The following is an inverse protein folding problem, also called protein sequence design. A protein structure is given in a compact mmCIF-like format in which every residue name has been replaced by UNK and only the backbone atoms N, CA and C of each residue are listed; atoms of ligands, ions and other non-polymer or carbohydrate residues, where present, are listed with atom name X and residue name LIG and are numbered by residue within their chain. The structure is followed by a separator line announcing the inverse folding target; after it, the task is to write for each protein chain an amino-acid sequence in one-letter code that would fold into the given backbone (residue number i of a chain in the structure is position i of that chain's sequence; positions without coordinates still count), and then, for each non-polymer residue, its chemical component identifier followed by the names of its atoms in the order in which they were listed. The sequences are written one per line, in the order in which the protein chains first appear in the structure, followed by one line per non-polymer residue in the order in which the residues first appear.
data_IF_922264871253
#
_entry.id   IF_922264871253
#
_cell.length_a   1.000
_cell.length_b   1.000
_cell.length_c   1.000
_cell.angle_alpha   90.00
_cell.angle_beta   90.00
_cell.angle_gamma   90.00
#
_symmetry.space_group_name_H-M   'P 1'
#
loop_
_entity.id
_entity.type
_entity.pdbx_description
1 polymer ?
#
# COMPACT_ATOMS: atom_id res chain seq x y z
N UNK A 1 32.19 -7.86 -13.52
CA UNK A 1 31.62 -8.74 -15.04
C UNK A 1 30.56 -8.95 -14.45
N UNK A 2 29.45 -8.70 -13.98
CA UNK A 2 28.22 -8.43 -13.45
C UNK A 2 27.00 -9.42 -14.62
N UNK A 3 26.42 -10.51 -13.52
CA UNK A 3 25.83 -11.57 -14.39
C UNK A 3 24.57 -10.64 -15.23
N UNK A 4 24.10 -10.65 -16.60
CA UNK A 4 23.23 -10.13 -17.56
C UNK A 4 21.66 -11.13 -17.25
N UNK A 5 21.10 -10.83 -15.87
CA UNK A 5 20.10 -11.49 -15.43
C UNK A 5 19.00 -10.48 -15.80
N UNK A 6 19.38 -9.18 -16.09
CA UNK A 6 18.06 -8.17 -16.16
C UNK A 6 17.36 -8.07 -17.13
N UNK A 7 17.04 -9.10 -18.04
CA UNK A 7 16.35 -9.95 -19.46
C UNK A 7 14.97 -10.54 -18.59
N UNK A 8 14.61 -10.52 -17.74
CA UNK A 8 12.91 -10.23 -17.24
C UNK A 8 12.57 -9.39 -16.98
N UNK A 9 12.53 -8.54 -17.93
CA UNK A 9 11.60 -6.84 -17.79
C UNK A 9 10.54 -7.66 -18.35
N UNK A 10 9.57 -8.27 -17.06
CA UNK A 10 8.02 -8.45 -16.56
C UNK A 10 7.75 -8.72 -15.45
N UNK A 11 8.62 -7.91 -13.96
CA UNK A 11 8.07 -8.38 -12.79
C UNK A 11 6.96 -8.10 -12.73
N UNK A 12 6.07 -8.68 -12.96
CA UNK A 12 4.62 -8.39 -12.11
C UNK A 12 4.94 -9.99 -11.88
N UNK A 13 4.95 -10.18 -10.57
CA UNK A 13 5.12 -11.73 -10.48
C UNK A 13 3.57 -12.34 -10.93
N UNK A 14 3.77 -13.16 -11.83
CA UNK A 14 2.94 -14.44 -11.78
C UNK A 14 3.42 -15.70 -11.45
N UNK A 15 3.14 -15.67 -10.05
CA UNK A 15 2.87 -16.70 -9.14
C UNK A 15 2.43 -17.66 -10.33
N UNK A 16 2.86 -18.50 -10.89
CA UNK A 16 2.53 -19.46 -11.62
C UNK A 16 2.41 -20.57 -10.89
N UNK A 17 3.22 -20.85 -10.16
CA UNK A 17 2.99 -21.69 -8.44
C UNK A 17 3.22 -20.83 -7.02
N UNK A 18 2.15 -21.34 -6.28
CA UNK A 18 2.01 -21.43 -5.04
C UNK A 18 3.11 -21.32 -4.13
N UNK A 19 3.87 -22.32 -4.08
CA UNK A 19 5.23 -22.86 -3.92
C UNK A 19 6.40 -22.10 -3.98
N UNK A 20 5.83 -21.45 -4.66
CA UNK A 20 7.29 -19.81 -4.88
C UNK A 20 6.70 -18.85 -3.85
N UNK A 21 5.43 -18.30 -3.89
CA UNK A 21 4.25 -17.18 -3.42
C UNK A 21 4.87 -17.79 -2.10
N UNK A 22 4.26 -19.57 -1.52
CA UNK A 22 4.89 -19.43 -0.26
C UNK A 22 6.35 -19.70 0.33
N UNK A 23 7.60 -19.88 -0.61
CA UNK A 23 9.01 -19.44 -0.30
C UNK A 23 8.33 -17.95 -0.44
N UNK A 24 8.05 -17.10 -1.02
CA UNK A 24 8.83 -15.36 -0.55
C UNK A 24 8.24 -15.77 0.49
N UNK A 25 6.57 -15.33 0.76
CA UNK A 25 5.97 -15.23 2.10
C UNK A 25 6.37 -15.56 3.75
N UNK A 26 7.47 -16.94 3.36
CA UNK A 26 7.15 -17.84 4.41
C UNK A 26 6.25 -18.50 5.26
N UNK A 27 5.37 -18.65 4.39
CA UNK A 27 4.01 -19.64 4.52
C UNK A 27 3.85 -21.10 3.78
N UNK A 28 3.09 -21.46 4.71
CA UNK A 28 2.70 -22.89 4.31
C UNK A 28 1.81 -22.70 2.73
N UNK A 29 1.75 -23.13 2.13
CA UNK A 29 0.95 -23.52 0.59
C UNK A 29 -0.28 -23.66 1.38
N UNK A 30 -0.81 -24.48 1.59
CA UNK A 30 -2.26 -24.64 2.24
C UNK A 30 -2.98 -23.71 2.97
N UNK A 31 -2.22 -23.03 3.55
CA UNK A 31 -2.33 -21.56 3.97
C UNK A 31 -2.64 -20.51 3.42
N UNK A 32 -2.12 -20.09 2.09
CA UNK A 32 -2.10 -19.48 1.41
C UNK A 32 -2.96 -19.32 0.49
N UNK A 33 -3.01 -20.72 0.21
CA UNK A 33 -4.83 -20.98 -1.17
C UNK A 33 -5.94 -19.94 -0.94
N UNK A 34 -6.33 -19.67 0.09
CA UNK A 34 -7.55 -18.87 0.30
C UNK A 34 -6.89 -17.47 -0.01
N UNK A 35 -5.81 -16.94 0.10
CA UNK A 35 -5.23 -15.41 0.11
C UNK A 35 -5.30 -15.11 -1.49
N UNK A 36 -4.41 -16.75 -2.53
CA UNK A 36 -4.23 -16.52 -3.66
C UNK A 36 -5.85 -16.39 -4.26
N UNK A 37 -6.62 -17.72 -4.31
CA UNK A 37 -7.72 -17.18 -4.39
C UNK A 37 -8.61 -15.80 -4.48
N UNK A 38 -8.76 -15.47 -3.37
CA UNK A 38 -9.10 -14.30 -3.22
C UNK A 38 -8.58 -12.95 -3.94
N UNK A 39 -7.26 -13.13 -4.28
CA UNK A 39 -6.20 -12.23 -4.85
C UNK A 39 -6.78 -12.39 -6.81
N UNK A 40 -6.59 -14.22 -6.89
CA UNK A 40 -7.05 -14.13 -8.80
C UNK A 40 -8.18 -13.62 -8.90
N UNK A 41 -9.59 -13.22 -7.83
CA UNK A 41 -10.62 -12.51 -7.99
C UNK A 41 -11.30 -10.85 -8.05
N UNK A 42 -9.90 -10.41 -8.23
CA UNK A 42 -9.33 -9.10 -8.14
C UNK A 42 -8.92 -8.99 -9.63
N UNK A 43 -9.98 -7.77 -10.35
CA UNK A 43 -9.48 -7.71 -11.61
C UNK A 43 -9.21 -6.78 -12.11
N UNK A 44 -8.15 -6.35 -13.47
CA UNK A 44 -7.23 -5.68 -13.73
C UNK A 44 -6.62 -5.02 -13.08
N UNK A 45 -5.55 -5.39 -12.05
CA UNK A 45 -5.41 -4.58 -11.04
C UNK A 45 -3.74 -5.62 -10.99
N UNK A 46 -2.63 -4.79 -10.27
CA UNK A 46 -1.33 -5.75 -9.95
C UNK A 46 -1.76 -6.58 -9.27
N UNK A 47 -1.44 -8.41 -9.53
CA UNK A 47 -1.73 -9.18 -8.62
C UNK A 47 -1.08 -9.41 -7.28
N UNK A 48 0.15 -8.71 -7.43
CA UNK A 48 1.25 -8.75 -6.43
C UNK A 48 1.17 -7.52 -5.22
N UNK A 49 0.57 -6.76 -5.54
CA UNK A 49 -0.20 -5.56 -4.77
C UNK A 49 -0.96 -6.18 -4.21
N UNK A 50 -1.99 -6.80 -4.69
CA UNK A 50 -3.41 -7.40 -4.33
C UNK A 50 -3.10 -8.38 -3.11
N UNK A 51 -2.35 -9.56 -3.72
CA UNK A 51 -1.68 -10.60 -2.72
C UNK A 51 -1.12 -9.90 -1.55
N UNK A 52 -0.09 -9.15 -1.53
CA UNK A 52 1.00 -8.08 -0.68
C UNK A 52 -0.47 -7.58 0.30
N UNK A 53 -1.50 -6.67 -0.06
CA UNK A 53 -2.76 -6.49 0.75
C UNK A 53 -3.44 -7.46 1.57
N UNK A 54 -3.69 -8.30 0.70
CA UNK A 54 -4.72 -9.47 1.06
C UNK A 54 -4.21 -10.48 2.31
N UNK A 55 -2.65 -10.51 2.08
CA UNK A 55 -1.85 -11.20 2.57
C UNK A 55 -1.80 -10.67 4.25
N UNK A 56 -1.26 -9.25 3.91
CA UNK A 56 -1.29 -8.20 5.41
C UNK A 56 -2.61 -8.54 6.41
N UNK A 57 -3.48 -8.01 5.67
CA UNK A 57 -4.73 -8.10 6.11
C UNK A 57 -5.14 -9.72 6.93
N UNK A 58 -4.47 -10.25 6.23
CA UNK A 58 -5.21 -11.61 7.26
C UNK A 58 -3.87 -12.21 8.06
N UNK A 59 -2.86 -11.88 7.76
CA UNK A 59 -1.77 -12.04 8.39
C UNK A 59 -1.83 -11.34 10.04
N UNK A 60 -1.60 -10.03 9.52
CA UNK A 60 -1.72 -9.12 10.87
C UNK A 60 -2.73 -8.38 11.08
N UNK A 61 -4.23 -8.82 10.79
CA UNK A 61 -5.32 -8.44 11.49
C UNK A 61 -6.49 -9.60 11.44
N UNK A 62 -6.65 -10.37 10.74
CA UNK A 62 -6.98 -11.90 10.67
C UNK A 62 -8.30 -11.59 9.79
N UNK A 63 -8.73 -10.79 9.04
CA UNK A 63 -9.36 -10.63 8.27
C UNK A 63 -9.59 -11.69 7.33
N UNK A 64 -10.63 -12.26 6.71
CA UNK A 64 -10.58 -13.57 6.02
C UNK A 64 -10.25 -12.81 4.43
N UNK A 65 -9.77 -13.38 3.73
CA UNK A 65 -9.03 -13.37 2.35
C UNK A 65 -9.86 -12.27 1.54
N UNK A 66 -11.16 -12.89 0.86
CA UNK A 66 -12.31 -12.74 0.32
C UNK A 66 -13.15 -10.94 0.87
N UNK A 67 -12.71 -10.97 2.17
CA UNK A 67 -13.04 -9.53 2.60
C UNK A 67 -12.38 -8.26 2.30
N UNK A 68 -10.87 -8.80 1.91
CA UNK A 68 -10.03 -7.84 1.61
C UNK A 68 -10.10 -7.45 0.21
N UNK A 69 -10.09 -8.63 -0.86
CA UNK A 69 -10.62 -9.13 -2.02
C UNK A 69 -11.56 -8.16 -2.49
N UNK A 70 -12.76 -8.05 -1.86
CA UNK A 70 -14.16 -7.30 -1.71
C UNK A 70 -13.79 -5.82 -1.70
N UNK A 71 -13.02 -6.03 -0.54
CA UNK A 71 -12.63 -4.16 -0.61
C UNK A 71 -11.77 -3.69 -1.44
N UNK A 72 -11.02 -4.38 -1.76
CA UNK A 72 -9.97 -3.98 -3.37
C UNK A 72 -11.03 -3.86 -4.88
N UNK A 73 -11.16 -4.66 -4.46
CA UNK A 73 -12.58 -4.55 -5.71
C UNK A 73 -13.70 -3.22 -6.09
N UNK A 74 -13.66 -2.87 -4.89
CA UNK A 74 -14.91 -1.66 -4.64
C UNK A 74 -14.00 -0.74 -4.49
N UNK A 75 -12.52 -0.52 -4.52
CA UNK A 75 -11.86 0.29 -4.55
C UNK A 75 -10.91 0.16 -5.16
N UNK A 76 -10.40 0.42 -6.62
CA UNK A 76 -9.33 -0.10 -7.34
C UNK A 76 -8.17 0.92 -7.65
N UNK A 77 -8.66 2.21 -6.74
CA UNK A 77 -7.63 3.35 -6.66
C UNK A 77 -6.65 2.81 -5.65
N UNK A 78 -6.56 2.28 -4.90
CA UNK A 78 -6.05 1.19 -3.51
C UNK A 78 -4.40 1.02 -4.50
N UNK A 79 -4.56 -0.04 -5.07
CA UNK A 79 -3.91 -1.04 -5.52
C UNK A 79 -3.00 0.13 -6.73
N UNK A 80 -3.67 0.62 -7.45
CA UNK A 80 -2.89 1.49 -8.29
C UNK A 80 -2.29 2.40 -7.86
N UNK A 81 -2.77 3.38 -6.34
CA UNK A 81 -2.07 4.57 -5.88
C UNK A 81 -0.67 3.70 -5.55
N UNK A 82 -0.91 2.58 -5.08
CA UNK A 82 0.38 2.12 -4.48
C UNK A 82 1.75 1.53 -5.62
N UNK A 83 0.95 0.91 -6.84
CA UNK A 83 1.48 0.91 -8.43
C UNK A 83 2.30 2.21 -8.91
N UNK A 84 1.36 3.12 -8.83
CA UNK A 84 2.38 4.48 -9.07
C UNK A 84 3.46 4.84 -8.11
N UNK A 85 3.58 4.81 -7.26
CA UNK A 85 5.25 4.57 -5.99
C UNK A 85 5.78 3.46 -6.65
N UNK A 86 5.37 2.20 -6.65
CA UNK A 86 6.73 1.03 -6.69
C UNK A 86 6.81 0.84 -8.12
N UNK A 87 6.02 1.07 -8.80
CA UNK A 87 6.37 1.18 -10.05
C UNK A 87 6.88 2.30 -11.09
N UNK A 88 7.22 3.16 -10.38
CA UNK A 88 7.35 4.72 -10.75
C UNK A 88 8.21 4.50 -12.30
N UNK A 89 7.66 5.52 -13.58
CA UNK A 89 8.27 5.54 -14.87
C UNK A 89 8.03 7.34 -14.51
N UNK A 90 9.61 7.89 -14.91
CA UNK A 90 9.82 9.19 -15.56
C UNK A 90 9.52 9.63 -16.82
N UNK A 91 9.02 8.24 -17.83
CA UNK A 91 8.44 8.75 -18.94
C UNK A 91 8.63 7.68 -20.10
N UNK A 92 8.22 7.63 -21.15
CA UNK A 92 8.54 6.76 -22.27
C UNK A 92 10.01 6.35 -22.40
N UNK A 93 10.88 6.82 -22.37
CA UNK A 93 12.23 6.59 -22.65
C UNK A 93 13.18 6.38 -21.40
N UNK A 94 12.69 7.12 -20.26
CA UNK A 94 13.60 7.07 -19.16
C UNK A 94 13.37 5.38 -18.82
N UNK A 95 14.90 4.75 -18.55
CA UNK A 95 14.88 3.69 -17.49
C UNK A 95 13.94 3.37 -16.79
N UNK A 96 14.17 1.86 -16.18
CA UNK A 96 12.99 1.98 -14.62
C UNK A 96 13.69 2.41 -13.36
N UNK A 97 13.93 3.56 -13.34
CA UNK A 97 14.38 4.59 -12.34
C UNK A 97 13.53 4.53 -11.19
N UNK A 98 13.85 3.72 -9.90
CA UNK A 98 12.97 3.43 -9.11
C UNK A 98 13.88 5.03 -8.14
N UNK A 99 13.25 6.15 -7.87
CA UNK A 99 13.61 7.31 -7.64
C UNK A 99 13.34 7.19 -6.05
N UNK A 100 13.53 6.08 -5.49
CA UNK A 100 12.98 6.27 -3.76
C UNK A 100 13.75 4.99 -3.20
N UNK A 101 14.47 4.46 -4.57
CA UNK A 101 15.47 3.36 -3.64
C UNK A 101 15.13 2.71 -3.62
N UNK A 102 13.57 2.45 -3.24
CA UNK A 102 13.52 1.11 -2.48
C UNK A 102 13.59 -0.31 -2.78
N UNK A 103 14.10 -0.65 -4.28
CA UNK A 103 14.61 -1.77 -4.81
C UNK A 103 16.30 -1.45 -4.55
N UNK A 104 16.79 -0.97 -4.25
CA UNK A 104 18.48 -0.71 -4.26
C UNK A 104 18.84 -1.86 -3.20
N UNK A 105 19.72 -2.57 -3.49
CA UNK A 105 20.65 -3.81 -2.46
C UNK A 105 20.30 -3.34 -0.78
N UNK A 106 20.80 -2.23 -0.47
CA UNK A 106 21.07 -2.03 0.87
C UNK A 106 19.61 -1.19 1.34
N UNK A 107 18.47 -0.56 0.43
CA UNK A 107 17.67 0.05 1.34
C UNK A 107 17.02 -0.81 2.23
N UNK A 108 16.27 -0.25 2.91
CA UNK A 108 15.06 -0.86 3.66
C UNK A 108 14.10 -0.85 3.76
N UNK A 109 13.15 -1.96 3.67
CA UNK A 109 12.02 -2.07 3.68
C UNK A 109 11.08 -1.85 4.63
N UNK A 110 11.53 -1.85 6.23
CA UNK A 110 10.86 -1.76 7.22
C UNK A 110 10.93 -0.31 7.72
N UNK A 111 11.84 0.36 6.75
CA UNK A 111 11.64 2.06 7.32
C UNK A 111 10.57 2.93 6.54
N UNK A 112 9.51 3.22 7.58
CA UNK A 112 8.24 4.02 6.58
C UNK A 112 8.90 5.06 6.19
N UNK A 113 8.33 5.40 4.69
CA UNK A 113 8.69 6.89 3.99
C UNK A 113 7.06 7.41 4.55
N UNK A 114 6.89 8.37 5.18
CA UNK A 114 5.56 8.98 5.93
C UNK A 114 4.82 9.62 4.62
N UNK A 115 5.76 10.33 3.40
CA UNK A 115 5.56 11.03 2.39
C UNK A 115 4.49 9.78 1.00
N UNK A 116 5.42 8.71 1.79
CA UNK A 116 4.99 7.96 0.40
C UNK A 116 4.26 6.74 0.71
N UNK A 117 4.05 6.54 1.87
CA UNK A 117 3.70 4.58 2.52
C UNK A 117 1.76 5.29 2.93
N UNK A 118 0.98 4.38 2.57
CA UNK A 118 -0.02 4.03 2.40
C UNK A 118 -0.51 3.03 3.86
N UNK A 119 -1.63 3.89 4.51
CA UNK A 119 -2.33 2.98 5.95
C UNK A 119 -3.59 2.30 5.10
N UNK A 120 -4.05 1.33 5.76
CA UNK A 120 -5.66 0.95 5.52
C UNK A 120 -5.55 0.58 7.10
N UNK A 121 -6.78 1.14 7.42
CA UNK A 121 -7.11 0.76 9.37
C UNK A 121 -8.10 0.10 9.00
N UNK A 122 -8.21 -0.94 10.31
CA UNK A 122 -9.00 -1.49 10.67
C UNK A 122 -10.35 -1.06 11.84
N UNK A 123 -11.13 -0.65 12.14
CA UNK A 123 -11.74 -0.25 13.04
C UNK A 123 -12.36 -1.30 14.29
N UNK A 124 -12.65 -1.44 14.90
CA UNK A 124 -13.50 -2.20 15.74
C UNK A 124 -13.79 -3.59 15.19
N UNK A 125 -12.36 -4.27 14.19
CA UNK A 125 -12.52 -4.94 13.48
C UNK A 125 -14.07 -5.07 12.59
N UNK A 126 -14.12 -4.09 11.98
CA UNK A 126 -15.59 -3.75 11.18
C UNK A 126 -14.89 -2.80 9.96
N UNK A 127 -14.85 -1.44 10.23
CA UNK A 127 -14.91 -0.86 9.62
C UNK A 127 -13.46 -0.68 8.87
N UNK A 128 -13.43 -0.06 7.35
CA UNK A 128 -12.05 0.08 6.56
C UNK A 128 -12.41 1.84 6.46
N UNK A 129 -10.61 2.13 6.38
CA UNK A 129 -10.36 3.30 6.24
C UNK A 129 -8.96 3.34 5.37
N UNK A 130 -8.84 4.18 4.54
CA UNK A 130 -7.82 4.20 3.60
C UNK A 130 -7.12 6.12 3.81
N UNK A 131 -6.06 5.40 4.13
CA UNK A 131 -4.71 6.62 4.69
C UNK A 131 -3.77 7.07 3.70
N UNK A 132 -4.32 7.93 2.72
CA UNK A 132 -3.07 8.24 1.69
C UNK A 132 -2.72 9.47 1.79
N UNK A 133 -1.37 9.58 2.36
CA UNK A 133 -0.54 11.05 1.72
C UNK A 133 -1.14 11.46 0.89
N UNK A 134 -1.35 13.06 0.92
CA UNK A 134 -1.79 14.32 0.06
C UNK A 134 -0.77 14.66 -0.88
N UNK A 135 0.64 14.34 -0.56
CA UNK A 135 1.58 14.83 -1.65
C UNK A 135 1.50 14.20 -2.49
N UNK A 136 2.00 15.24 -3.75
CA UNK A 136 2.20 14.85 -5.14
C UNK A 136 3.14 14.10 -5.57
N UNK A 137 3.25 12.50 -5.47
CA UNK A 137 4.44 11.68 -5.32
C UNK A 137 4.97 11.53 -6.94
N UNK A 138 3.80 12.06 -7.95
CA UNK A 138 4.76 11.78 -9.32
C UNK A 138 5.48 13.27 -9.52
N UNK A 139 5.35 14.41 -8.73
CA UNK A 139 6.21 15.83 -8.93
C UNK A 139 7.41 15.59 -8.10
N UNK A 140 7.54 14.35 -6.67
CA UNK A 140 8.32 14.37 -5.62
C UNK A 140 9.31 13.49 -6.62
N UNK A 141 8.68 12.44 -7.29
CA UNK A 141 9.33 11.30 -7.69
C UNK A 141 10.70 12.17 -9.02
N UNK A 142 9.76 13.17 -9.66
CA UNK A 142 10.21 13.66 -10.80
C UNK A 142 11.58 14.29 -10.09
N UNK A 143 11.55 15.18 -9.32
CA UNK A 143 12.27 16.11 -8.60
C UNK A 143 13.62 15.28 -8.12
N UNK A 144 13.63 14.10 -7.68
CA UNK A 144 14.48 13.02 -7.22
C UNK A 144 15.43 12.71 -7.95
N UNK A 145 15.05 12.67 -9.36
CA UNK A 145 15.67 12.08 -10.71
C UNK A 145 16.10 12.92 -11.70
N UNK A 146 15.00 14.20 -11.72
CA UNK A 146 16.43 15.63 -12.48
C UNK A 146 17.29 16.07 -11.52
N UNK A 147 16.84 16.12 -10.06
CA UNK A 147 18.21 16.69 -8.88
C UNK A 147 19.08 15.59 -8.64
N UNK A 148 19.31 14.53 -8.88
CA UNK A 148 20.56 13.29 -9.18
C UNK A 148 21.49 13.35 -10.03
N UNK A 149 21.20 13.80 -10.92
CA UNK A 149 21.52 13.91 -12.93
C UNK A 149 22.39 15.61 -12.12
N UNK A 150 22.28 16.28 -11.08
CA UNK A 150 22.09 18.06 -11.59
C UNK A 150 22.52 18.15 -9.99
N UNK A 151 23.79 17.90 -9.44
CA UNK A 151 24.35 18.32 -8.28
C UNK A 151 24.27 19.44 -7.40
N UNK A 152 23.08 18.97 -6.59
CA UNK A 152 22.68 20.67 -5.58
C UNK A 152 21.31 21.26 -5.37
N UNK A 153 21.10 21.21 -6.62
CA UNK A 153 19.28 22.11 -7.21
C UNK A 153 18.74 21.89 -5.70
N UNK A 154 18.21 23.41 -5.79
CA UNK A 154 17.40 23.68 -4.10
C UNK A 154 15.93 22.63 -4.35
N UNK A 155 15.28 22.04 -5.57
CA UNK A 155 14.48 21.68 -6.05
C UNK A 155 14.42 19.94 -5.49
N UNK A 156 15.88 19.30 -5.54
CA UNK A 156 16.06 17.76 -4.93
C UNK A 156 16.99 17.84 -3.57
N UNK A 157 17.03 19.18 -3.13
CA UNK A 157 16.95 19.38 -1.72
C UNK A 157 15.53 19.32 -0.84
N UNK A 158 14.60 20.12 -1.36
CA UNK A 158 13.45 20.26 -1.00
C UNK A 158 12.42 18.89 -1.33
N UNK A 159 12.84 18.28 -2.37
CA UNK A 159 12.13 16.30 -2.44
C UNK A 159 12.30 15.73 -1.09
N UNK A 160 14.16 15.60 -0.64
CA UNK A 160 14.26 14.99 0.22
C UNK A 160 14.15 15.08 1.69
N UNK A 161 13.80 16.89 1.57
CA UNK A 161 12.96 17.46 3.25
C UNK A 161 11.74 17.02 2.81
N UNK A 162 11.18 16.56 1.56
CA UNK A 162 9.63 16.25 1.74
C UNK A 162 9.32 14.98 1.87
N UNK A 163 10.53 14.22 1.58
CA UNK A 163 10.28 12.89 1.81
C UNK A 163 10.14 12.46 3.15
N UNK A 164 11.31 13.05 3.82
CA UNK A 164 11.09 12.82 5.93
C UNK A 164 10.18 14.01 6.91
N UNK A 165 9.14 14.82 6.01
CA UNK A 165 8.31 15.63 6.33
C UNK A 165 7.51 14.61 6.87
N UNK A 166 6.70 14.99 7.81
CA UNK A 166 5.16 14.56 8.22
C UNK A 166 4.07 15.45 7.11
N UNK A 167 3.86 13.51 6.37
CA UNK A 167 2.81 14.02 5.82
C UNK A 167 1.28 14.59 5.99
N UNK A 168 0.10 15.10 5.65
CA UNK A 168 -1.05 15.28 5.91
C UNK A 168 -1.52 14.16 5.38
N UNK A 169 -2.41 13.49 6.15
CA UNK A 169 -2.78 12.07 5.44
C UNK A 169 -4.63 12.32 4.74
N UNK A 170 -5.09 12.22 3.88
CA UNK A 170 -6.02 12.05 3.55
C UNK A 170 -6.97 10.65 4.29
N UNK A 171 -8.16 10.87 4.86
CA UNK A 171 -8.76 9.84 5.31
C UNK A 171 -10.09 9.65 4.64
N UNK A 172 -10.17 8.12 4.06
CA UNK A 172 -11.18 8.10 3.02
C UNK A 172 -12.09 6.70 3.78
N UNK A 173 -13.06 6.67 4.08
CA UNK A 173 -14.07 5.97 4.84
C UNK A 173 -14.81 4.65 3.51
N UNK A 174 -13.61 3.44 3.59
CA UNK A 174 -14.09 2.61 2.64
C UNK A 174 -15.51 1.92 2.48
N UNK A 175 -16.11 1.68 3.79
CA UNK A 175 -17.12 0.85 4.29
C UNK A 175 -16.66 0.02 5.43
N UNK A 176 -17.83 -1.00 5.12
CA UNK A 176 -17.75 -1.57 6.71
C UNK A 176 -18.16 -3.57 6.20
N UNK A 177 -17.66 -4.12 7.34
CA UNK A 177 -18.15 -5.89 7.39
C UNK A 177 -19.18 -6.06 8.54
N UNK A 178 -20.20 -7.02 7.51
CA UNK A 178 -21.00 -7.50 8.85
C UNK A 178 -21.39 -8.98 7.77
N UNK A 179 -21.09 -9.95 8.74
CA UNK A 179 -21.57 -11.32 8.36
C UNK A 179 -20.50 -12.02 7.77
N UNK A 180 -19.21 -11.38 7.55
CA UNK A 180 -18.47 -11.74 6.88
C UNK A 180 -18.29 -10.98 5.18
N UNK A 181 -18.64 -10.21 5.09
CA UNK A 181 -19.23 -9.23 3.75
C UNK A 181 -19.02 -7.95 3.97
N UNK A 182 -18.40 -7.22 2.50
CA UNK A 182 -17.81 -6.31 2.95
C UNK A 182 -19.33 -5.67 2.11
N UNK A 183 -19.53 -4.04 3.01
CA UNK A 183 -20.66 -3.10 2.17
C UNK A 183 -19.91 -1.97 2.29
N UNK A 184 -19.96 -1.81 1.14
CA UNK A 184 -19.44 -0.43 0.18
C UNK A 184 -19.70 0.99 0.40
N UNK A 185 -19.28 1.62 1.33
CA UNK A 185 -19.65 2.95 1.18
C UNK A 185 -20.06 4.03 -0.09
N UNK A 186 -21.30 4.06 -0.66
CA UNK A 186 -21.23 4.52 -1.40
C UNK A 186 -21.35 6.09 -1.54
N UNK A 187 -21.40 7.02 -0.53
CA UNK A 187 -21.52 8.36 -0.60
C UNK A 187 -19.38 8.72 -0.23
N UNK A 188 -18.46 8.00 -0.04
CA UNK A 188 -17.47 8.26 -0.22
C UNK A 188 -17.03 9.16 -1.71
N UNK A 189 -17.81 9.21 -2.76
CA UNK A 189 -17.51 9.54 -4.18
C UNK A 189 -17.63 11.40 -4.14
N UNK A 190 -18.27 11.88 -3.31
CA UNK A 190 -18.33 13.12 -3.23
C UNK A 190 -18.18 13.94 -1.74
N UNK A 191 -17.98 13.35 -1.12
CA UNK A 191 -18.29 14.27 0.57
C UNK A 191 -17.49 13.58 1.58
N UNK A 192 -16.45 14.43 2.10
CA UNK A 192 -15.68 14.19 3.21
C UNK A 192 -16.16 13.96 4.35
N UNK A 193 -17.02 13.34 4.82
CA UNK A 193 -17.45 12.86 6.05
C UNK A 193 -18.50 11.48 6.96
N UNK A 194 -18.00 11.06 7.35
CA UNK A 194 -19.09 9.94 7.65
C UNK A 194 -19.77 10.88 9.12
N UNK A 195 -21.15 10.89 8.18
CA UNK A 195 -21.92 10.67 9.42
C UNK A 195 -22.55 9.35 10.02
N UNK A 196 -21.95 9.02 10.97
CA UNK A 196 -22.52 7.87 11.80
C UNK A 196 -23.42 8.73 12.66
N UNK A 197 -25.08 7.69 12.08
CA UNK A 197 -25.57 8.26 13.38
C UNK A 197 -25.06 8.09 14.49
N UNK A 198 -25.26 9.20 15.24
CA UNK A 198 -24.75 8.87 16.76
C UNK A 198 -25.96 8.70 17.64
N UNK A 199 -25.22 7.77 18.64
CA UNK A 199 -26.05 6.95 19.88
C UNK A 199 -25.49 7.45 21.08
N UNK A 200 -24.41 8.75 20.86
CA UNK A 200 -23.50 9.11 22.21
C UNK A 200 -23.10 10.57 22.15
N UNK A 201 -23.53 11.30 23.04
CA UNK A 201 -24.31 12.47 22.64
C UNK A 201 -23.13 13.66 22.63
N UNK A 202 -23.12 14.75 22.36
CA UNK A 202 -22.33 15.96 21.62
C UNK A 202 -21.22 16.19 22.84
N UNK A 203 -20.17 16.40 22.20
CA UNK A 203 -18.87 17.19 22.74
C UNK A 203 -18.87 17.75 21.67
N UNK A 204 -18.44 19.03 21.79
CA UNK A 204 -18.06 20.23 20.98
C UNK A 204 -16.37 20.21 21.09
N UNK A 205 -16.08 19.77 19.61
CA UNK A 205 -14.71 19.69 19.06
C UNK A 205 -14.17 19.05 17.96
N UNK A 206 -14.03 19.28 16.88
CA UNK A 206 -14.50 18.41 15.78
C UNK A 206 -13.06 18.28 15.42
N UNK A 207 -11.67 18.47 15.53
CA UNK A 207 -10.55 17.91 14.99
C UNK A 207 -9.83 17.04 15.74
N UNK A 208 -10.31 16.84 17.33
CA UNK A 208 -9.09 16.23 17.87
C UNK A 208 -9.74 14.77 18.76
N UNK A 209 -11.25 14.68 18.29
CA UNK A 209 -11.89 13.29 19.20
C UNK A 209 -11.88 11.75 18.43
N UNK A 210 -11.38 11.56 17.15
CA UNK A 210 -11.74 10.73 16.25
C UNK A 210 -10.51 9.85 15.71
N UNK A 211 -9.38 9.94 16.10
CA UNK A 211 -8.40 9.19 16.20
C UNK A 211 -8.05 8.50 17.52
N UNK A 212 -8.90 8.83 18.43
CA UNK A 212 -8.25 8.66 20.03
C UNK A 212 -9.13 7.63 20.41
N UNK A 213 -10.46 7.32 19.66
CA UNK A 213 -11.61 6.89 20.93
C UNK A 213 -11.93 5.78 20.22
N UNK A 214 -10.85 4.80 19.55
CA UNK A 214 -11.41 3.16 19.56
C UNK A 214 -10.32 2.40 20.08
N UNK A 215 -11.21 1.38 21.11
CA UNK A 215 -10.58 0.57 21.85
C UNK A 215 -10.23 -0.38 20.86
N UNK A 216 -10.27 -0.53 20.12
CA UNK A 216 -9.66 -1.47 18.83
C UNK A 216 -9.06 -1.10 17.09
N UNK A 217 -7.85 -0.26 17.08
CA UNK A 217 -7.62 -0.35 15.66
C UNK A 217 -6.36 -1.11 15.42
N UNK A 218 -6.70 -1.52 14.30
CA UNK A 218 -5.08 -2.52 14.07
C UNK A 218 -4.95 -1.35 11.99
N UNK A 219 -3.93 -0.89 12.46
CA UNK A 219 -3.14 -0.50 11.29
C UNK A 219 -2.19 -1.27 10.23
N UNK A 220 -2.52 -1.07 8.89
CA UNK A 220 -1.86 -1.44 8.36
C UNK A 220 -0.89 -0.97 6.95
N UNK A 221 0.22 -0.79 7.31
CA UNK A 221 1.19 0.01 6.18
C UNK A 221 1.10 -1.25 4.64
N UNK A 222 0.07 -0.59 4.07
CA UNK A 222 0.33 -1.59 2.89
C UNK A 222 1.05 -1.35 1.41
N UNK A 223 1.58 -0.08 1.55
CA UNK A 223 2.83 0.01 1.06
C UNK A 223 4.15 -0.57 1.33
N UNK A 224 4.35 -0.21 2.84
CA UNK A 224 5.35 -1.39 3.23
C UNK A 224 4.59 -2.85 3.01
N UNK A 225 3.83 -3.57 3.29
CA UNK A 225 3.78 -5.03 2.68
C UNK A 225 3.74 -5.17 1.19
N UNK A 226 3.56 -4.21 0.08
CA UNK A 226 3.47 -4.23 -1.39
C UNK A 226 5.13 -4.24 -1.42
N UNK A 227 6.06 -3.08 -0.90
CA UNK A 227 7.41 -3.19 -1.12
C UNK A 227 8.18 -4.46 -0.84
N UNK A 228 7.80 -5.18 0.57
CA UNK A 228 8.38 -6.32 1.24
C UNK A 228 8.31 -7.80 0.05
N UNK A 229 6.87 -7.89 -0.15
CA UNK A 229 6.49 -8.59 -1.55
C UNK A 229 7.33 -8.46 -2.65
N UNK A 230 7.34 -7.33 -3.03
CA UNK A 230 8.21 -6.95 -4.23
C UNK A 230 9.47 -7.28 -3.98
N UNK A 231 10.17 -7.13 -3.09
CA UNK A 231 11.73 -7.05 -2.50
C UNK A 231 11.94 -8.68 -2.44
N UNK A 232 11.12 -9.34 -1.41
CA UNK A 232 11.48 -11.14 -1.53
C UNK A 232 10.96 -11.36 -3.03
N UNK A 233 10.43 -10.93 -3.61
CA UNK A 233 10.19 -11.53 -5.33
C UNK A 233 11.32 -10.88 -5.90
N UNK A 234 12.00 -9.95 -6.07
CA UNK A 234 13.56 -9.88 -6.97
C UNK A 234 14.67 -10.41 -5.84
N UNK A 235 14.23 -11.30 -5.02
CA UNK A 235 16.01 -11.92 -4.00
C UNK A 235 16.58 -11.02 -3.01
N UNK A 236 15.78 -9.83 -2.78
CA UNK A 236 16.45 -8.44 -1.58
C UNK A 236 16.11 -8.90 -0.40
N UNK A 237 17.22 -8.68 0.11
CA UNK A 237 17.02 -8.82 1.81
C UNK A 237 15.55 -8.04 2.46
N UNK A 238 15.06 -9.10 3.38
CA UNK A 238 14.10 -8.33 3.77
C UNK A 238 14.69 -8.78 5.66
N UNK A 239 14.39 -7.32 6.07
CA UNK A 239 14.67 -7.91 8.34
C UNK A 239 12.87 -7.83 8.20
N UNK A 240 13.01 -9.16 8.98
CA UNK A 240 12.11 -9.49 9.75
C UNK A 240 11.73 -8.77 10.93
#
# INVERSE_FOLDING_TARGET
MFPSLLTRAELGPDPAVLADLAAILGEDEASLAAVVKAADAVAGMPRWIVLAVIHAFWRKANVAPQVTSSVLNAWPEIPASIEEVLSFKAGAAAEESDPFLFFHPIATETIPIPALDEYMDLVQNRFFIWKRPTIDRTSLGRALIEGSQSYGGGQYLDALRSLKAQPSYQSIWLGFTEGGRFFRNERSRHNLRPTLASSVSEISNPSSSFENSYACKISINVSIAARELKRRALGLDVVS
#
